data_IF_587488447792
#
_entry.id   IF_587488447792
#
_cell.length_a   1.000
_cell.length_b   1.000
_cell.length_c   1.000
_cell.angle_alpha   90.00
_cell.angle_beta   90.00
_cell.angle_gamma   90.00
#
_symmetry.space_group_name_H-M   'P 1'
#
loop_
_entity.id
_entity.type
_entity.pdbx_description
1 polymer ?
#
# COMPACT_ATOMS: atom_id res chain seq x y z
N UNK A 1 -10.30 0.22 16.16
CA UNK A 1 -9.08 0.86 16.26
C UNK A 1 -8.14 0.68 16.22
N UNK A 2 -7.10 -0.03 15.10
CA UNK A 2 -5.78 -0.23 15.26
C UNK A 2 -4.90 0.47 15.63
N UNK A 3 -3.70 0.25 16.82
CA UNK A 3 -2.95 1.33 16.60
C UNK A 3 -1.37 0.54 16.49
N UNK A 4 -0.70 0.77 15.55
CA UNK A 4 1.12 0.64 15.13
C UNK A 4 1.75 1.54 15.29
N UNK A 5 2.83 1.10 16.51
CA UNK A 5 4.08 2.35 16.55
C UNK A 5 5.13 2.21 15.49
N UNK A 6 6.05 3.35 15.45
CA UNK A 6 7.02 2.93 14.54
C UNK A 6 7.82 1.76 14.86
N UNK A 7 8.01 1.84 16.07
CA UNK A 7 9.05 0.28 15.94
C UNK A 7 8.13 -0.72 15.35
N UNK A 8 7.50 -1.08 14.82
CA UNK A 8 6.69 -1.99 14.51
C UNK A 8 6.69 -1.56 13.11
N UNK A 9 7.08 -0.77 12.31
CA UNK A 9 7.31 -0.33 10.98
C UNK A 9 8.90 -0.32 10.78
N UNK A 10 9.50 -1.07 9.50
CA UNK A 10 10.81 -1.40 9.69
C UNK A 10 11.60 0.16 9.15
N UNK A 11 12.95 0.58 9.58
CA UNK A 11 13.59 1.35 8.42
C UNK A 11 13.51 2.72 8.97
N UNK A 12 13.42 3.82 8.35
CA UNK A 12 13.36 4.73 8.83
C UNK A 12 12.53 5.62 9.66
N UNK A 13 11.52 5.20 9.88
CA UNK A 13 10.64 5.33 10.87
C UNK A 13 10.90 5.00 12.33
N UNK A 14 11.73 4.02 12.45
CA UNK A 14 12.44 3.52 13.69
C UNK A 14 12.55 4.22 14.63
N UNK A 15 11.99 4.63 15.72
CA UNK A 15 12.42 5.62 16.88
C UNK A 15 12.13 6.98 17.04
N UNK A 16 11.54 6.96 15.50
CA UNK A 16 10.66 8.76 15.81
C UNK A 16 9.44 9.06 16.40
N UNK A 17 9.00 7.80 17.10
CA UNK A 17 8.00 8.44 18.38
C UNK A 17 6.43 8.74 17.50
N UNK A 18 6.53 8.36 16.23
CA UNK A 18 5.05 8.04 15.66
C UNK A 18 4.21 7.19 15.60
N UNK A 19 3.03 7.25 15.64
CA UNK A 19 2.13 6.36 15.68
C UNK A 19 1.04 6.18 14.37
N UNK A 20 0.55 4.99 14.13
CA UNK A 20 0.04 4.80 12.65
C UNK A 20 -1.32 4.51 13.24
N UNK A 21 -2.32 5.19 13.02
CA UNK A 21 -3.95 4.48 13.15
C UNK A 21 -4.82 4.29 12.13
N UNK A 22 -5.12 2.96 12.10
CA UNK A 22 -6.54 2.62 11.17
C UNK A 22 -7.33 1.59 11.62
N UNK A 23 -8.05 0.96 10.86
CA UNK A 23 -9.39 0.16 11.24
C UNK A 23 -8.84 -1.15 12.20
N UNK A 24 -8.92 -1.72 12.90
CA UNK A 24 -9.00 -2.61 14.04
C UNK A 24 -8.57 -3.93 13.02
N UNK A 25 -9.32 -4.18 11.82
CA UNK A 25 -8.80 -5.19 11.22
C UNK A 25 -8.55 -4.40 9.73
N UNK A 26 -7.15 -3.57 9.91
CA UNK A 26 -7.24 -3.21 8.57
C UNK A 26 -7.10 -3.67 7.17
N UNK A 27 -7.85 -3.34 6.39
CA UNK A 27 -8.22 -3.80 4.75
C UNK A 27 -6.62 -3.96 4.16
N UNK A 28 -6.64 -3.78 2.80
CA UNK A 28 -5.39 -4.38 2.02
C UNK A 28 -4.99 -3.12 1.60
N UNK A 29 -5.82 -1.93 1.57
CA UNK A 29 -5.20 -0.32 1.02
C UNK A 29 -4.62 0.08 2.06
N UNK A 30 -4.99 -0.35 2.95
CA UNK A 30 -4.52 0.49 4.45
C UNK A 30 -3.28 -0.62 4.73
N UNK A 31 -3.12 -1.29 4.58
CA UNK A 31 -1.94 -2.54 4.65
C UNK A 31 -0.88 -2.09 3.23
N UNK A 32 -1.49 -1.66 1.85
CA UNK A 32 -0.89 -1.10 1.02
C UNK A 32 0.25 0.53 1.35
N UNK A 33 -0.84 1.05 2.09
CA UNK A 33 -0.62 2.27 2.46
C UNK A 33 1.04 2.38 3.07
N UNK A 34 0.64 1.55 4.22
CA UNK A 34 1.89 1.32 5.54
C UNK A 34 3.32 0.85 5.16
N UNK A 35 2.95 0.10 4.06
CA UNK A 35 4.07 -0.66 3.26
C UNK A 35 5.31 0.90 2.10
N UNK A 36 3.83 1.58 1.48
CA UNK A 36 4.65 2.71 1.02
C UNK A 36 5.50 3.43 2.38
N UNK A 37 4.81 3.93 3.19
CA UNK A 37 5.55 4.66 4.15
C UNK A 37 6.42 3.97 5.22
N UNK A 38 6.17 2.51 5.09
CA UNK A 38 7.73 1.74 5.34
C UNK A 38 8.92 2.21 4.73
N UNK A 39 8.35 2.23 3.25
CA UNK A 39 9.36 2.29 2.13
C UNK A 39 10.35 3.50 1.71
N UNK A 40 9.38 4.52 1.53
CA UNK A 40 9.58 5.72 1.31
C UNK A 40 9.47 6.44 2.12
N UNK A 41 8.81 6.44 3.31
CA UNK A 41 8.26 7.25 4.21
C UNK A 41 9.71 8.85 4.65
N UNK A 42 9.20 9.36 4.44
CA UNK A 42 10.69 10.80 5.09
C UNK A 42 10.14 11.66 5.98
N UNK A 43 10.89 12.67 6.29
CA UNK A 43 10.55 13.28 7.51
C UNK A 43 10.27 14.74 7.25
N UNK A 44 10.13 15.03 5.98
CA UNK A 44 8.90 15.96 5.62
C UNK A 44 7.58 15.35 5.17
N UNK A 45 7.62 13.80 4.89
CA UNK A 45 6.33 13.53 5.11
C UNK A 45 5.65 13.22 6.40
N UNK A 46 6.32 13.19 7.15
CA UNK A 46 6.26 13.01 8.49
C UNK A 46 5.63 14.48 9.14
N UNK A 47 6.44 15.47 9.37
CA UNK A 47 6.12 16.60 9.42
C UNK A 47 4.83 17.44 8.83
N UNK A 48 4.69 16.69 7.50
CA UNK A 48 3.62 17.62 6.85
C UNK A 48 2.32 16.72 7.27
N UNK A 49 2.03 15.62 7.58
CA UNK A 49 1.17 14.50 7.92
C UNK A 49 1.19 14.17 9.35
N UNK A 50 2.04 13.97 10.06
CA UNK A 50 1.72 13.39 11.87
C UNK A 50 1.40 14.54 12.39
N UNK A 51 -0.04 14.55 13.55
CA UNK A 51 -0.50 15.33 13.79
C UNK A 51 -0.28 15.21 15.61
N UNK A 52 -0.13 15.30 16.29
CA UNK A 52 0.30 14.95 17.30
C UNK A 52 1.15 13.84 17.58
N UNK A 53 2.04 13.56 16.92
CA UNK A 53 2.79 12.61 16.61
C UNK A 53 2.12 11.46 15.90
N UNK A 54 1.19 11.54 15.23
CA UNK A 54 0.19 10.33 15.16
C UNK A 54 -0.06 10.58 13.45
N UNK A 55 -0.57 9.41 12.48
CA UNK A 55 -0.77 9.44 11.14
C UNK A 55 -1.88 8.78 11.23
N UNK A 56 -2.85 8.96 10.43
CA UNK A 56 -4.11 8.34 10.28
C UNK A 56 -3.56 7.38 8.97
N UNK A 57 -4.49 6.27 8.84
CA UNK A 57 -4.47 5.80 7.55
C UNK A 57 -5.47 5.04 7.18
N UNK A 58 -6.84 5.37 6.15
CA UNK A 58 -7.74 4.77 5.63
C UNK A 58 -9.40 5.45 6.96
N UNK A 59 -8.74 5.97 7.68
CA UNK A 59 -9.71 6.33 8.83
C UNK A 59 -9.88 8.18 9.57
N UNK A 60 -10.43 8.15 9.46
CA UNK A 60 -10.84 9.68 10.53
C UNK A 60 -11.02 10.75 9.43
N UNK A 61 -11.47 10.73 8.84
CA UNK A 61 -11.57 11.56 7.63
C UNK A 61 -10.01 12.82 7.38
N UNK A 62 -8.89 11.62 7.36
CA UNK A 62 -7.88 12.57 7.16
C UNK A 62 -7.09 12.72 6.15
N UNK A 63 -5.88 13.00 5.78
CA UNK A 63 -5.23 13.38 4.45
C UNK A 63 -5.66 11.93 3.46
N UNK A 64 -5.27 10.50 4.40
CA UNK A 64 -5.29 9.80 3.88
C UNK A 64 -6.84 8.58 4.13
N UNK A 65 -7.76 9.26 4.35
CA UNK A 65 -9.11 8.35 4.89
C UNK A 65 -9.94 9.07 3.12
N UNK A 66 -10.28 8.34 2.56
CA UNK A 66 -11.10 8.30 0.87
C UNK A 66 -12.43 8.42 1.35
N UNK A 67 -12.68 8.15 2.72
CA UNK A 67 -14.39 8.05 3.10
C UNK A 67 -14.93 9.58 2.92
N UNK A 68 -16.06 9.92 2.15
CA UNK A 68 -16.68 11.07 2.61
C UNK A 68 -16.96 11.37 4.05
N UNK A 69 -16.48 12.36 4.57
CA UNK A 69 -17.18 13.09 5.61
C UNK A 69 -18.71 13.75 5.35
N UNK A 70 -19.84 14.14 6.59
CA UNK A 70 -20.67 14.47 6.00
C UNK A 70 -21.21 15.90 4.99
N UNK A 71 -21.29 15.46 4.01
CA UNK A 71 -21.70 16.67 2.72
C UNK A 71 -20.25 16.70 1.52
N UNK A 72 -19.53 15.36 1.85
CA UNK A 72 -18.15 15.85 0.96
C UNK A 72 -18.85 14.46 -0.04
N UNK A 73 -18.49 14.95 -1.61
CA UNK A 73 -18.13 13.52 -2.52
C UNK A 73 -17.04 12.78 -1.95
N UNK A 74 -17.49 11.25 -2.49
CA UNK A 74 -16.47 10.74 -2.28
C UNK A 74 -15.29 10.91 -2.82
N UNK A 75 -14.02 10.47 -2.91
CA UNK A 75 -12.85 10.82 -3.34
C UNK A 75 -12.76 9.62 -4.70
N UNK A 76 -13.13 10.27 -5.61
CA UNK A 76 -13.36 9.39 -6.81
C UNK A 76 -12.14 8.27 -7.38
N UNK A 77 -12.81 7.24 -7.22
CA UNK A 77 -11.03 6.69 -7.58
C UNK A 77 -10.28 6.21 -6.62
N UNK A 78 -10.06 6.69 -5.60
CA UNK A 78 -8.58 6.60 -4.72
C UNK A 78 -8.93 5.99 -3.64
N UNK A 79 -7.81 5.01 -3.08
CA UNK A 79 -7.63 4.42 -1.87
C UNK A 79 -7.03 4.95 -0.79
N UNK A 80 -6.89 4.68 0.41
CA UNK A 80 -5.60 4.76 1.33
C UNK A 80 -4.38 4.46 0.67
N UNK A 81 -4.46 3.40 -0.10
CA UNK A 81 -2.81 2.99 -0.48
C UNK A 81 -2.73 4.21 -1.92
N UNK A 82 -3.55 4.51 -2.39
CA UNK A 82 -3.17 5.48 -3.47
C UNK A 82 -3.35 7.14 -3.26
N UNK A 83 -3.90 7.34 -2.14
CA UNK A 83 -3.43 8.65 -1.21
C UNK A 83 -2.24 8.71 -0.99
N UNK A 84 -1.43 7.97 -0.22
CA UNK A 84 -0.61 7.70 0.50
C UNK A 84 0.62 7.97 -0.61
N UNK A 85 0.78 7.16 -1.99
CA UNK A 85 1.44 7.06 -3.32
C UNK A 85 1.66 8.67 -3.56
N UNK A 86 0.89 9.18 -3.43
CA UNK A 86 0.49 10.33 -4.14
C UNK A 86 1.18 11.23 -3.21
N UNK A 87 0.15 11.13 -2.20
CA UNK A 87 1.86 12.45 -1.42
C UNK A 87 3.21 11.83 -0.89
N UNK A 88 3.56 10.66 -1.42
CA UNK A 88 5.02 10.44 -1.49
C UNK A 88 5.50 10.32 -2.44
N UNK A 89 4.88 11.15 -3.78
CA UNK A 89 5.21 11.39 -4.89
C UNK A 89 5.69 10.20 -5.84
N UNK A 90 5.47 8.72 -5.59
CA UNK A 90 5.88 7.68 -6.30
C UNK A 90 4.54 6.65 -7.01
N UNK A 91 3.61 7.59 -7.05
CA UNK A 91 2.36 7.11 -7.68
C UNK A 91 2.56 6.36 -9.23
N UNK A 92 3.77 7.26 -9.88
CA UNK A 92 4.28 6.86 -11.29
C UNK A 92 5.32 5.93 -11.46
N UNK A 93 5.98 5.26 -9.95
CA UNK A 93 6.31 3.87 -10.12
C UNK A 93 6.40 2.80 -10.60
N UNK A 94 6.95 2.61 -12.10
CA UNK A 94 6.18 1.13 -12.81
C UNK A 94 6.24 -0.16 -12.21
N UNK A 95 6.91 -0.07 -11.22
CA UNK A 95 6.99 -1.15 -10.12
C UNK A 95 6.16 -1.37 -8.87
N UNK A 96 5.07 -0.14 -8.83
CA UNK A 96 3.98 0.17 -7.92
C UNK A 96 2.80 -0.25 -8.65
N UNK A 97 2.80 -0.10 -9.89
CA UNK A 97 1.69 0.10 -10.53
C UNK A 97 0.46 -1.28 -10.65
N UNK A 98 0.92 -2.47 -10.65
CA UNK A 98 0.05 -3.37 -10.83
C UNK A 98 -0.28 -3.54 -9.42
N UNK A 99 0.59 -3.29 -7.86
CA UNK A 99 0.16 -3.01 -6.76
C UNK A 99 -0.77 -2.55 -6.64
N UNK A 100 -0.93 -1.16 -6.96
CA UNK A 100 -1.79 0.02 -7.41
C UNK A 100 -2.94 -0.31 -7.58
N UNK A 101 -3.16 -0.82 -8.79
CA UNK A 101 -4.07 -0.71 -9.64
C UNK A 101 -4.85 -2.54 -8.95
N UNK A 102 -4.30 -2.86 -8.42
CA UNK A 102 -4.68 -4.61 -7.45
C UNK A 102 -5.41 -3.95 -6.66
N UNK A 103 -4.96 -3.34 -5.52
CA UNK A 103 -5.45 -2.71 -4.25
C UNK A 103 -6.58 -1.90 -4.84
N UNK A 104 -6.59 -0.83 -5.69
CA UNK A 104 -7.33 0.42 -5.66
C UNK A 104 -8.68 -0.09 -5.97
N UNK A 105 -8.51 -1.55 -7.22
CA UNK A 105 -9.90 -2.17 -7.61
C UNK A 105 -10.48 -2.77 -6.77
N UNK A 106 -10.14 -3.81 -5.86
CA UNK A 106 -10.32 -4.56 -4.23
C UNK A 106 -10.96 -3.04 -3.70
N UNK A 107 -10.43 -2.31 -3.58
CA UNK A 107 -11.47 -1.36 -2.91
C UNK A 107 -12.19 -0.87 -3.09
N UNK A 108 -12.36 -0.30 -4.43
CA UNK A 108 -13.67 -0.09 -4.85
C UNK A 108 -14.73 -1.40 -5.35
N UNK A 109 -14.27 -2.59 -5.54
CA UNK A 109 -15.21 -2.84 -6.52
C UNK A 109 -15.33 -4.36 -5.49
N UNK A 110 -14.66 -4.46 -4.40
CA UNK A 110 -14.24 -5.70 -3.67
C UNK A 110 -13.45 -6.62 -4.70
N UNK A 111 -13.04 -8.11 -3.46
CA UNK A 111 -12.65 -8.82 -3.90
C UNK A 111 -13.14 -9.62 -5.64
N UNK A 112 -11.68 -9.90 -6.53
CA UNK A 112 -12.62 -10.00 -7.63
C UNK A 112 -12.19 -12.10 -7.97
N UNK A 113 -11.61 -12.35 -7.17
CA UNK A 113 -11.26 -14.16 -6.88
C UNK A 113 -11.32 -14.61 -4.99
N UNK A 114 -11.98 -15.92 -4.58
CA UNK A 114 -12.51 -16.14 -3.61
C UNK A 114 -10.54 -16.52 -3.52
N UNK A 115 -9.54 -16.52 -3.88
CA UNK A 115 -8.33 -17.10 -3.67
C UNK A 115 -7.02 -15.79 -3.60
N UNK A 116 -7.76 -14.64 -4.07
CA UNK A 116 -7.24 -13.17 -4.01
C UNK A 116 -6.31 -12.81 -2.38
N UNK A 117 -5.16 -11.94 -2.80
CA UNK A 117 -4.67 -11.52 -1.58
C UNK A 117 -5.71 -10.98 -0.17
N UNK A 118 -6.67 -10.27 -0.69
CA UNK A 118 -7.63 -9.47 -0.08
C UNK A 118 -8.47 -10.52 0.52
N UNK A 119 -8.99 -11.76 -0.15
CA UNK A 119 -9.81 -12.97 0.79
C UNK A 119 -8.76 -13.60 1.50
N UNK A 120 -7.63 -13.90 1.30
CA UNK A 120 -6.77 -14.70 2.60
C UNK A 120 -6.90 -13.55 3.52
N UNK A 121 -6.23 -12.45 3.01
CA UNK A 121 -6.32 -11.85 4.26
C UNK A 121 -7.23 -11.49 5.04
N UNK A 122 -8.48 -11.61 4.86
CA UNK A 122 -10.05 -11.81 5.48
C UNK A 122 -10.28 -13.17 6.22
N UNK A 123 -9.65 -14.36 5.72
CA UNK A 123 -9.90 -15.33 5.63
C UNK A 123 -8.61 -15.60 7.05
N UNK A 124 -6.91 -14.90 7.32
CA UNK A 124 -6.30 -14.76 8.48
C UNK A 124 -6.91 -14.27 9.47
N UNK A 125 -7.79 -13.03 9.59
CA UNK A 125 -8.32 -12.00 10.25
C UNK A 125 -9.63 -13.53 11.23
N UNK A 126 -10.44 -14.11 10.55
CA UNK A 126 -11.22 -15.17 10.82
C UNK A 126 -10.39 -16.35 11.37
N UNK A 127 -9.56 -16.69 10.98
CA UNK A 127 -9.13 -17.89 11.28
C UNK A 127 -8.03 -17.41 12.88
N UNK A 128 -7.58 -16.44 13.12
CA UNK A 128 -6.52 -16.10 14.06
C UNK A 128 -7.58 -16.03 15.35
N UNK A 129 -7.85 -16.32 15.56
CA UNK A 129 -9.32 -16.70 16.85
C UNK A 129 -8.49 -16.25 18.07
N UNK A 130 -7.30 -16.25 18.12
CA UNK A 130 -6.37 -15.66 19.07
C UNK A 130 -5.13 -15.07 19.27
N UNK A 131 -4.97 -14.60 18.38
CA UNK A 131 -3.63 -14.36 18.05
C UNK A 131 -3.39 -12.82 17.15
N UNK A 132 -2.87 -11.95 17.41
CA UNK A 132 -2.45 -10.65 17.48
C UNK A 132 -2.57 -10.58 15.97
N UNK A 133 -3.65 -9.16 15.86
CA UNK A 133 -3.53 -8.85 14.28
C UNK A 133 -2.16 -8.48 13.57
N UNK A 134 -1.52 -7.86 14.67
CA UNK A 134 -0.41 -7.44 14.27
C UNK A 134 0.48 -7.98 13.25
N UNK A 135 0.46 -9.33 13.79
CA UNK A 135 1.35 -10.53 12.63
C UNK A 135 0.64 -10.28 11.67
N UNK A 136 -0.79 -10.66 11.59
CA UNK A 136 -1.33 -10.32 9.91
C UNK A 136 -1.23 -9.36 9.55
N UNK A 137 -1.03 -8.23 9.62
CA UNK A 137 -0.98 -7.34 9.38
C UNK A 137 0.72 -6.95 9.23
N UNK A 138 1.69 -7.17 9.74
CA UNK A 138 2.90 -7.29 9.61
C UNK A 138 3.43 -8.48 8.50
N UNK A 139 2.70 -9.75 8.60
CA UNK A 139 2.73 -10.42 7.15
C UNK A 139 2.71 -10.29 6.08
N UNK A 140 1.49 -9.64 5.90
CA UNK A 140 0.88 -8.64 4.57
C UNK A 140 1.61 -7.29 4.10
N UNK A 141 2.44 -6.62 5.09
CA UNK A 141 3.26 -5.94 4.71
C UNK A 141 4.56 -6.27 4.00
N UNK A 142 4.89 -7.11 4.93
CA UNK A 142 6.22 -7.89 4.06
C UNK A 142 5.85 -9.00 2.93
N UNK A 143 4.51 -9.16 2.79
CA UNK A 143 4.12 -9.90 1.18
C UNK A 143 4.08 -8.58 0.20
N UNK A 144 3.69 -8.04 0.36
CA UNK A 144 3.47 -6.40 -0.61
C UNK A 144 4.83 -5.86 -0.83
N UNK A 145 5.61 -5.89 0.37
CA UNK A 145 6.70 -5.38 0.29
C UNK A 145 7.73 -6.13 -0.88
N UNK A 146 7.60 -7.67 -0.54
CA UNK A 146 8.47 -8.40 -1.75
C UNK A 146 8.02 -8.43 -2.58
N UNK A 147 6.87 -8.29 -3.44
CA UNK A 147 5.96 -8.18 -4.67
C UNK A 147 6.40 -7.13 -5.31
N UNK A 148 6.42 -5.95 -4.46
CA UNK A 148 7.38 -4.28 -5.15
C UNK A 148 8.80 -4.93 -5.47
N UNK A 149 9.47 -5.71 -4.27
CA UNK A 149 11.04 -5.69 -4.69
C UNK A 149 11.28 -6.72 -6.07
N UNK A 150 10.07 -7.55 -5.87
CA UNK A 150 10.29 -8.52 -7.32
C UNK A 150 9.77 -7.55 -8.98
N UNK A 151 9.17 -6.82 -8.90
CA UNK A 151 8.55 -6.13 -9.80
C UNK A 151 9.73 -4.77 -9.80
N UNK A 152 10.79 -4.08 -8.63
CA UNK A 152 11.51 -3.22 -8.96
C UNK A 152 12.69 -3.84 -9.44
N UNK A 153 13.17 -5.17 -9.19
CA UNK A 153 14.01 -5.77 -9.96
C UNK A 153 13.84 -6.11 -11.36
N UNK A 154 12.08 -6.45 -12.04
CA UNK A 154 11.84 -6.71 -13.00
C UNK A 154 12.38 -5.01 -13.91
N UNK A 155 11.96 -4.38 -13.81
CA UNK A 155 11.94 -2.81 -14.36
C UNK A 155 13.41 -2.82 -14.51
N UNK A 156 14.38 -2.89 -13.44
CA UNK A 156 15.71 -2.64 -13.16
C UNK A 156 17.44 -3.43 -14.15
N UNK A 157 16.76 -4.45 -13.92
CA UNK A 157 17.54 -5.46 -14.93
C UNK A 157 16.85 -6.06 -15.78
N UNK A 158 15.61 -7.00 -16.13
CA UNK A 158 14.99 -7.58 -16.80
C UNK A 158 14.62 -7.17 -18.34
N UNK A 159 14.14 -5.06 -17.83
CA UNK A 159 13.61 -4.62 -19.20
C UNK A 159 15.25 -4.04 -19.95
N UNK A 160 15.65 -3.76 -18.94
CA UNK A 160 17.17 -3.27 -19.42
C UNK A 160 17.88 -4.28 -20.66
N UNK A 161 17.67 -5.64 -20.11
CA UNK A 161 18.41 -6.83 -20.81
C UNK A 161 17.79 -7.18 -22.02
N UNK A 162 16.01 -6.93 -21.90
CA UNK A 162 15.90 -7.53 -22.62
C UNK A 162 15.56 -6.16 -24.23
N UNK A 163 15.47 -4.87 -23.83
CA UNK A 163 15.60 -3.83 -24.76
C UNK A 163 17.30 -4.19 -25.42
N UNK A 164 18.19 -4.43 -24.92
CA UNK A 164 19.70 -5.14 -25.57
C UNK A 164 19.52 -5.92 -26.17
N UNK A 165 18.30 -6.75 -25.96
CA UNK A 165 18.70 -7.83 -26.68
C UNK A 165 17.40 -8.59 -27.53
N UNK A 166 16.57 -7.38 -27.67
CA UNK A 166 15.23 -8.02 -28.13
C UNK A 166 15.68 -7.19 -29.86
N UNK A 167 16.15 -8.00 -31.28
CA UNK A 167 15.15 -7.59 -32.46
C UNK A 167 14.10 -7.72 -32.45
N UNK A 168 13.96 -6.27 -32.91
CA UNK A 168 12.45 -5.98 -34.10
C UNK A 168 12.40 -6.19 -35.27
N UNK A 169 11.69 -7.74 -35.55
CA UNK A 169 11.53 -7.61 -37.07
C UNK A 169 10.44 -6.91 -37.37
N UNK A 170 10.36 -5.65 -38.69
CA UNK A 170 9.11 -5.38 -38.72
C UNK A 170 8.83 -6.16 -40.38
N UNK A 171 7.77 -7.19 -39.88
CA UNK A 171 6.61 -7.52 -40.98
C UNK A 171 6.07 -6.24 -41.58
N UNK A 172 6.67 -6.19 -42.82
CA UNK A 172 5.62 -5.12 -43.60
C UNK A 172 4.59 -6.15 -44.03
N UNK A 173 3.45 -5.53 -43.55
CA UNK A 173 2.04 -6.71 -44.25
C UNK A 173 2.02 -5.95 -45.86
N UNK A 174 2.28 -7.00 -46.79
CA UNK A 174 2.16 -6.42 -48.19
C UNK A 174 0.95 -6.56 -48.70
#
# INVERSE_FOLDING_TARGET
MFTLRDAELKGFLEGKGIVFRTHENPHLDEMGALMLIEKFGTEEFLNKYAKDGMVLVGIGGGAFDEHPRDGQEKKNGDCAMSLVAKALGVEEDPALEKILKFITNNDLKGSSHPFDLASLLSARYQCSCNGAPEKVIRATIDDLGTFYELQRRFFACAKADFEKKATIDVVENG
#
